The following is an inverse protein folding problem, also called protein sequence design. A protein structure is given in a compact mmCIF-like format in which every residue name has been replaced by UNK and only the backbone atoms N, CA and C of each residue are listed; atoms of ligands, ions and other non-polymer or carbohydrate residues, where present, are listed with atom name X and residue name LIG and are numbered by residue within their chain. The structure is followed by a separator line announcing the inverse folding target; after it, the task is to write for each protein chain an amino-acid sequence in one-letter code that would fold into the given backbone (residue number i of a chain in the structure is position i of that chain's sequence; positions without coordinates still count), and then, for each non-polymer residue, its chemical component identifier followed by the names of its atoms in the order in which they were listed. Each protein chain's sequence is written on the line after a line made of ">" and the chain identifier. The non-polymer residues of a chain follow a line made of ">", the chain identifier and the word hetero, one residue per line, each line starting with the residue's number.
data_IF_257606876001
#
_entry.id   IF_257606876001
#
_cell.length_a   1.000
_cell.length_b   1.000
_cell.length_c   1.000
_cell.angle_alpha   90.00
_cell.angle_beta   90.00
_cell.angle_gamma   90.00
#
_symmetry.space_group_name_H-M   'P 1'
#
loop_
_entity.id
_entity.type
_entity.pdbx_description
1 polymer ?
#
# COMPACT_ATOMS: atom_id res chain seq x y z
N UNK A 1 -8.36 -7.02 21.86
CA UNK A 1 -7.83 -6.25 21.04
C UNK A 1 -8.74 -5.19 20.12
N UNK A 2 -7.77 -4.07 20.40
CA UNK A 2 -8.75 -2.87 19.34
C UNK A 2 -8.86 -3.30 18.08
N UNK A 3 -9.80 -2.97 17.34
CA UNK A 3 -9.82 -3.06 15.76
C UNK A 3 -8.94 -1.64 15.56
N UNK A 4 -8.18 -1.53 14.29
CA UNK A 4 -6.64 -0.76 13.64
C UNK A 4 -6.09 -0.32 14.50
N UNK A 5 -5.81 -0.85 15.66
CA UNK A 5 -4.36 0.06 16.80
C UNK A 5 -3.35 -1.08 16.39
N UNK A 6 -3.48 -2.70 15.88
CA UNK A 6 -2.09 -3.10 15.04
C UNK A 6 -2.07 -3.15 14.31
N UNK A 7 -0.50 -2.88 13.68
CA UNK A 7 0.44 -3.23 12.76
C UNK A 7 -0.51 -3.70 11.63
N UNK A 8 -0.38 -4.02 10.45
CA UNK A 8 -0.56 -5.01 9.21
C UNK A 8 0.03 -4.89 8.12
N UNK A 9 0.15 -5.80 7.19
CA UNK A 9 0.75 -5.84 5.66
C UNK A 9 -0.28 -5.39 4.62
N UNK A 10 0.27 -4.32 3.54
CA UNK A 10 -0.16 -4.47 2.40
C UNK A 10 0.23 -4.47 1.12
N UNK A 11 -0.15 -5.46 0.38
CA UNK A 11 0.45 -5.86 -0.78
C UNK A 11 -0.40 -5.38 -2.15
N UNK A 12 0.38 -4.46 -2.78
CA UNK A 12 -0.20 -4.28 -4.22
C UNK A 12 0.80 -4.65 -5.38
N UNK A 13 -0.13 -5.59 -6.07
CA UNK A 13 0.25 -6.18 -7.27
C UNK A 13 0.27 -5.15 -8.41
N UNK A 14 1.03 -4.86 -9.33
CA UNK A 14 0.99 -4.59 -10.57
C UNK A 14 1.60 -4.52 -11.55
N UNK A 15 0.84 -4.40 -12.49
CA UNK A 15 1.37 -5.24 -14.22
C UNK A 15 1.38 -4.07 -14.85
N UNK A 16 2.94 -3.48 -15.31
CA UNK A 16 2.95 -2.13 -16.07
C UNK A 16 2.74 -2.86 -17.66
N UNK A 17 2.22 -1.62 -18.50
CA UNK A 17 2.35 -1.33 -20.01
C UNK A 17 3.60 -1.65 -20.17
N UNK A 18 3.75 -2.34 -21.04
CA UNK A 18 4.84 -2.27 -22.28
C UNK A 18 5.48 -0.99 -22.72
N UNK A 19 6.31 -0.81 -22.92
CA UNK A 19 6.78 0.27 -23.19
C UNK A 19 6.93 1.98 -21.94
N UNK A 20 6.17 1.19 -21.15
CA UNK A 20 5.71 2.15 -19.72
C UNK A 20 6.49 2.05 -18.27
N UNK A 21 7.39 0.92 -18.30
CA UNK A 21 8.35 0.65 -17.42
C UNK A 21 9.27 1.86 -16.50
N UNK A 22 10.16 2.33 -17.42
CA UNK A 22 10.53 3.75 -16.97
C UNK A 22 9.90 4.84 -16.34
N UNK A 23 8.66 5.09 -17.15
CA UNK A 23 8.16 6.34 -16.84
C UNK A 23 7.60 5.68 -15.35
N UNK A 24 6.82 4.45 -15.12
CA UNK A 24 5.92 3.75 -14.13
C UNK A 24 7.19 4.02 -12.66
N UNK A 25 8.10 3.74 -13.02
CA UNK A 25 9.62 3.31 -12.43
C UNK A 25 9.64 4.96 -11.33
N UNK A 26 9.57 6.48 -12.24
CA UNK A 26 9.87 7.92 -11.83
C UNK A 26 8.48 8.14 -10.55
N UNK A 27 7.07 7.71 -11.66
CA UNK A 27 6.12 7.66 -10.63
C UNK A 27 6.38 6.91 -9.64
N UNK A 28 6.76 5.79 -9.14
CA UNK A 28 6.97 5.00 -7.77
C UNK A 28 7.82 5.70 -7.22
N UNK A 29 8.88 5.85 -7.82
CA UNK A 29 10.03 6.83 -6.80
C UNK A 29 9.84 8.40 -6.08
N UNK A 30 8.61 8.98 -7.17
CA UNK A 30 8.04 10.00 -6.50
C UNK A 30 6.89 9.61 -5.33
N UNK A 31 6.44 8.95 -5.48
CA UNK A 31 5.45 8.88 -4.41
C UNK A 31 5.65 8.42 -3.06
N UNK A 32 7.06 7.02 -3.83
CA UNK A 32 7.63 6.78 -2.29
C UNK A 32 8.42 7.93 -1.58
N UNK A 33 9.03 8.44 -1.93
CA UNK A 33 10.01 9.72 -1.85
C UNK A 33 8.94 10.28 -0.89
N UNK A 34 7.68 11.26 -0.97
CA UNK A 34 6.86 11.97 -0.44
C UNK A 34 6.00 11.12 0.67
N UNK A 35 5.72 9.38 0.66
CA UNK A 35 5.34 8.63 1.46
C UNK A 35 6.49 8.74 2.80
N UNK A 36 7.81 8.96 2.67
CA UNK A 36 8.78 8.92 3.31
C UNK A 36 9.08 9.99 4.04
N UNK A 37 9.04 11.32 3.54
CA UNK A 37 8.92 12.61 3.99
C UNK A 37 7.68 12.92 5.11
N UNK A 38 6.28 12.05 4.33
CA UNK A 38 5.27 13.23 5.34
C UNK A 38 4.45 11.84 5.70
N UNK A 39 4.84 10.87 6.09
CA UNK A 39 4.01 9.61 6.87
C UNK A 39 4.72 8.61 7.23
N UNK A 40 5.23 9.42 8.91
CA UNK A 40 5.32 8.36 9.69
C UNK A 40 4.95 7.43 10.47
N UNK A 41 3.44 6.91 10.01
CA UNK A 41 2.80 5.80 10.31
C UNK A 41 3.38 4.38 9.01
N UNK A 42 3.66 4.92 7.97
CA UNK A 42 4.19 4.14 7.16
C UNK A 42 5.68 3.63 7.28
N UNK A 43 5.57 2.34 8.14
CA UNK A 43 6.92 1.45 8.47
C UNK A 43 7.71 1.39 7.43
N UNK A 44 7.21 0.85 6.34
CA UNK A 44 7.88 0.28 5.44
C UNK A 44 7.18 0.71 3.75
N UNK A 45 7.62 0.87 2.75
CA UNK A 45 7.23 0.69 1.52
C UNK A 45 8.06 0.58 0.64
N UNK A 46 7.57 -0.30 0.10
CA UNK A 46 8.75 -0.85 -0.95
C UNK A 46 8.32 -1.29 -2.33
N UNK A 47 8.98 -1.32 -3.08
CA UNK A 47 8.37 -1.32 -4.84
C UNK A 47 9.68 -2.65 -5.32
N UNK A 48 9.29 -3.66 -5.62
CA UNK A 48 10.21 -4.46 -5.90
C UNK A 48 9.53 -5.30 -7.09
N UNK A 49 10.91 -5.55 -8.00
CA UNK A 49 10.10 -6.39 -9.51
C UNK A 49 10.18 -7.70 -9.17
N UNK A 50 9.27 -8.17 -10.27
CA UNK A 50 9.00 -9.54 -10.10
C UNK A 50 9.99 -10.31 -10.70
N UNK A 51 10.95 -11.13 -10.24
CA UNK A 51 12.06 -11.72 -10.89
C UNK A 51 11.42 -12.72 -12.43
N UNK A 52 10.67 -13.02 -12.66
CA UNK A 52 9.72 -13.67 -13.44
C UNK A 52 9.04 -13.11 -14.51
N UNK A 53 8.57 -11.56 -14.63
CA UNK A 53 8.12 -11.15 -15.45
C UNK A 53 8.68 -9.45 -15.19
N UNK A 54 9.26 -8.89 -16.38
CA UNK A 54 9.82 -7.57 -16.58
C UNK A 54 8.64 -6.84 -16.56
N UNK A 55 7.63 -6.60 -16.65
CA UNK A 55 6.33 -5.63 -16.44
C UNK A 55 6.01 -5.68 -14.83
N UNK A 56 5.99 -6.55 -14.37
CA UNK A 56 5.19 -7.18 -12.87
C UNK A 56 5.99 -6.73 -11.88
N UNK A 57 5.59 -5.66 -10.85
CA UNK A 57 5.94 -5.43 -9.64
C UNK A 57 4.94 -4.92 -8.54
N UNK A 58 5.52 -4.85 -7.36
CA UNK A 58 4.71 -5.39 -6.23
C UNK A 58 5.03 -4.48 -5.13
N UNK A 59 4.22 -3.44 -4.53
CA UNK A 59 4.35 -2.99 -3.31
C UNK A 59 4.49 -3.30 -2.04
N UNK A 60 5.00 -3.55 -1.16
CA UNK A 60 4.70 -4.05 0.31
C UNK A 60 4.99 -3.02 1.19
N UNK A 61 3.67 -2.73 1.74
CA UNK A 61 3.79 -1.51 2.57
C UNK A 61 3.11 -2.36 4.34
N UNK A 62 3.66 -1.58 5.07
CA UNK A 62 3.17 -1.99 7.15
C UNK A 62 2.93 -0.99 6.80
N UNK A 63 1.57 -0.38 8.05
CA UNK A 63 1.24 -0.04 8.43
C UNK A 63 1.40 -0.19 9.90
N UNK A 64 1.46 1.04 10.54
CA UNK A 64 1.36 1.04 12.00
C UNK A 64 0.22 0.85 12.37
N UNK A 65 -0.69 1.43 12.03
CA UNK A 65 -1.86 1.01 12.42
C UNK A 65 -3.21 1.30 11.33
N UNK A 66 -4.58 1.39 11.41
CA UNK A 66 -5.44 1.75 10.76
C UNK A 66 -5.45 2.89 10.45
N UNK A 67 -5.26 3.75 11.10
CA UNK A 67 -5.03 5.56 11.30
C UNK A 67 -3.92 5.95 9.92
N UNK A 68 -2.99 5.10 9.79
CA UNK A 68 -1.46 5.16 9.13
C UNK A 68 -2.40 4.88 7.59
N UNK A 69 -2.96 4.10 7.38
CA UNK A 69 -3.56 3.87 5.97
C UNK A 69 -4.44 4.98 5.74
N UNK A 70 -5.35 5.48 6.27
CA UNK A 70 -6.27 6.80 5.68
C UNK A 70 -5.42 8.10 5.92
N UNK A 71 -4.15 7.68 6.63
CA UNK A 71 -3.37 8.75 5.95
C UNK A 71 -2.81 8.90 4.17
N UNK A 72 -2.03 8.03 4.16
CA UNK A 72 -1.49 7.24 2.73
C UNK A 72 -3.13 7.55 1.87
N UNK A 73 -3.75 6.69 2.25
CA UNK A 73 -5.41 6.81 0.74
C UNK A 73 -5.83 8.39 0.33
N UNK A 74 -5.41 9.43 1.44
CA UNK A 74 -5.98 10.52 1.14
C UNK A 74 -4.85 11.31 1.05
N UNK A 75 -3.56 11.36 1.05
CA UNK A 75 -2.60 12.04 0.54
C UNK A 75 -2.85 12.26 -1.07
N UNK A 76 -2.66 13.53 -1.38
CA UNK A 76 -3.00 13.98 -2.76
C UNK A 76 -1.73 13.63 -3.40
N UNK A 77 -0.33 13.30 -2.76
CA UNK A 77 0.50 12.37 -3.76
C UNK A 77 0.28 11.08 -4.19
N UNK A 78 -0.48 10.32 -3.18
CA UNK A 78 -0.69 8.99 -3.33
C UNK A 78 -1.99 9.16 -4.26
N UNK A 79 -2.77 9.81 -4.11
CA UNK A 79 -4.12 9.77 -5.28
C UNK A 79 -3.78 10.22 -6.46
N UNK A 80 -2.53 11.00 -6.84
CA UNK A 80 -1.76 11.31 -7.74
C UNK A 80 -1.06 10.51 -8.57
N UNK A 81 -0.95 10.00 -7.72
CA UNK A 81 0.20 8.52 -8.57
C UNK A 81 -0.97 7.69 -8.64
N UNK A 82 -1.86 7.41 -7.72
CA UNK A 82 -2.75 6.48 -8.88
C UNK A 82 -3.85 6.42 -10.12
N UNK A 83 -3.95 7.91 -10.66
CA UNK A 83 -4.34 8.35 -11.41
C UNK A 83 -3.21 8.41 -12.76
N UNK A 84 -1.57 8.54 -12.48
CA UNK A 84 -0.81 8.26 -13.11
C UNK A 84 -0.31 6.93 -13.16
N UNK A 85 -0.94 6.13 -12.72
CA UNK A 85 -1.17 4.80 -12.57
C UNK A 85 -1.86 4.11 -13.55
N UNK A 86 -2.92 5.03 -13.82
CA UNK A 86 -4.02 4.12 -15.19
C UNK A 86 -3.72 4.71 -16.72
N UNK A 87 -2.92 5.46 -16.67
CA UNK A 87 -2.17 5.45 -18.41
C UNK A 87 -1.31 4.63 -18.34
N UNK A 88 -0.25 4.11 -17.16
CA UNK A 88 0.88 3.67 -17.57
C UNK A 88 1.09 1.84 -17.10
N UNK A 89 -0.24 1.80 -16.47
CA UNK A 89 -0.31 0.37 -15.97
C UNK A 89 -1.64 -0.32 -16.56
N UNK A 90 -1.70 -1.48 -16.35
CA UNK A 90 -2.68 -2.45 -16.92
C UNK A 90 -3.69 -3.01 -15.71
N UNK A 91 -3.09 -3.27 -14.21
CA UNK A 91 -3.79 -3.78 -13.43
C UNK A 91 -3.21 -3.15 -11.82
N UNK A 92 -3.96 -3.19 -10.62
CA UNK A 92 -3.45 -2.57 -9.48
C UNK A 92 -4.66 -3.68 -8.67
N UNK A 93 -3.82 -4.99 -8.05
CA UNK A 93 -4.58 -5.26 -6.85
C UNK A 93 -4.33 -5.40 -6.02
N UNK A 94 -4.76 -4.86 -5.06
CA UNK A 94 -4.63 -4.86 -3.35
C UNK A 94 -5.13 -6.24 -2.64
N UNK A 95 -4.33 -6.82 -1.42
CA UNK A 95 -4.20 -7.60 -0.78
C UNK A 95 -3.44 -7.07 0.69
N UNK A 96 -4.75 -7.28 1.48
CA UNK A 96 -4.77 -6.42 2.75
C UNK A 96 -4.48 -7.80 3.89
N UNK A 97 -3.41 -7.82 4.83
CA UNK A 97 -3.52 -8.69 5.72
C UNK A 97 -3.36 -8.03 7.45
N UNK A 98 -4.30 -7.96 8.19
CA UNK A 98 -4.83 -8.12 9.33
C UNK A 98 -6.30 -7.45 9.64
N UNK A 99 -6.70 -6.76 10.67
CA UNK A 99 -7.85 -6.22 10.94
C UNK A 99 -7.75 -4.68 11.26
N UNK A 100 -8.86 -3.96 10.27
CA UNK A 100 -8.92 -2.56 9.88
C UNK A 100 -9.91 -2.06 10.74
N UNK A 101 -10.13 -0.73 10.55
CA UNK A 101 -11.08 0.07 11.06
C UNK A 101 -12.03 -0.38 10.29
N UNK A 102 -13.34 0.74 10.71
CA UNK A 102 -14.10 0.44 9.49
C UNK A 102 -13.67 2.17 8.97
N UNK A 103 -13.54 2.98 9.50
CA UNK A 103 -12.62 3.97 8.50
C UNK A 103 -11.51 3.99 7.71
N UNK A 104 -11.24 2.98 8.23
CA UNK A 104 -9.58 2.23 7.42
C UNK A 104 -10.45 1.50 6.18
N UNK A 105 -11.44 0.73 6.48
CA UNK A 105 -12.04 -0.39 5.47
C UNK A 105 -12.86 0.60 3.82
N UNK A 106 -13.18 1.63 4.69
CA UNK A 106 -14.00 2.59 3.81
C UNK A 106 -13.38 3.28 3.00
N UNK A 107 -12.10 4.04 3.72
CA UNK A 107 -10.78 4.73 2.72
C UNK A 107 -10.19 3.60 1.44
N UNK A 108 -9.94 2.19 1.50
CA UNK A 108 -10.09 1.62 0.76
C UNK A 108 -10.48 1.19 -0.67
N UNK A 109 -12.46 1.11 -0.34
CA UNK A 109 -13.33 1.17 -0.96
C UNK A 109 -13.10 2.41 -1.87
N UNK A 110 -13.07 3.49 -1.14
CA UNK A 110 -13.27 4.56 -1.31
C UNK A 110 -12.33 4.65 -2.99
N UNK A 111 -11.04 3.98 -3.45
CA UNK A 111 -10.38 3.72 -4.54
C UNK A 111 -10.88 3.31 -5.34
N UNK A 112 -11.82 2.27 -5.04
CA UNK A 112 -11.83 1.37 -6.09
C UNK A 112 -11.51 0.57 -6.87
N UNK A 113 -10.39 -0.09 -6.45
CA UNK A 113 -9.10 -0.75 -6.66
C UNK A 113 -10.02 -2.51 -6.25
N UNK A 114 -9.71 -3.32 -7.07
CA UNK A 114 -9.81 -4.79 -6.73
C UNK A 114 -9.01 -5.13 -5.33
N UNK A 115 -9.63 -5.73 -3.96
CA UNK A 115 -9.11 -5.75 -2.77
C UNK A 115 -9.20 -7.23 -2.29
N UNK A 116 -8.58 -7.70 -2.16
CA UNK A 116 -9.28 -8.97 -0.84
C UNK A 116 -8.31 -8.30 0.21
N UNK A 117 -9.21 -8.61 1.26
CA UNK A 117 -8.61 -8.42 2.34
C UNK A 117 -8.74 -9.62 3.79
N UNK A 118 -7.60 -10.22 3.85
CA UNK A 118 -7.62 -11.10 4.89
C UNK A 118 -7.47 -10.36 6.35
N UNK A 119 -8.76 -10.44 6.99
CA UNK A 119 -9.27 -9.90 7.79
C UNK A 119 -8.87 -10.21 9.44
N UNK A 120 -9.06 -11.78 9.21
CA UNK A 120 -9.15 -12.61 10.50
C UNK A 120 -7.71 -13.53 10.38
N UNK A 121 -6.75 -12.94 11.42
CA UNK A 121 -5.91 -13.68 11.38
C UNK A 121 -6.26 -14.79 12.34
N UNK A 122 -6.23 -15.98 12.11
CA UNK A 122 -6.11 -17.33 12.86
C UNK A 122 -4.52 -18.18 13.74
N UNK A 123 -3.98 -17.31 13.28
CA UNK A 123 -3.11 -17.97 13.98
C UNK A 123 -1.32 -16.97 13.95
N UNK A 124 -0.67 -16.68 14.94
CA UNK A 124 -0.06 -15.38 14.58
C UNK A 124 0.25 -14.54 15.62
N UNK A 125 1.78 -13.46 15.75
CA UNK A 125 1.46 -12.53 16.68
C UNK A 125 2.32 -11.50 15.89
N UNK A 126 2.28 -10.06 15.96
CA UNK A 126 2.78 -8.98 15.80
C UNK A 126 3.40 -8.39 17.29
N UNK A 127 4.76 -7.98 16.82
CA UNK A 127 5.30 -6.98 17.88
C UNK A 127 5.49 -5.64 17.81
N UNK A 128 3.98 -5.14 18.19
CA UNK A 128 3.52 -4.02 17.55
C UNK A 128 4.44 -3.14 17.88
N UNK A 129 5.46 -2.88 19.42
CA UNK A 129 6.36 -1.86 19.94
C UNK A 129 7.10 -1.98 19.06
N UNK A 130 7.45 -2.88 18.21
CA UNK A 130 8.77 -2.45 17.52
C UNK A 130 8.38 -1.83 16.15
N UNK A 131 7.07 -1.44 15.75
CA UNK A 131 6.53 -0.62 14.99
C UNK A 131 6.23 0.39 15.03
N UNK A 132 6.42 1.14 16.48
CA UNK A 132 6.02 2.57 16.45
C UNK A 132 6.96 3.53 16.56
N UNK A 133 6.07 4.60 15.66
CA UNK A 133 6.89 5.39 14.70
C UNK A 133 7.42 6.34 16.19
N UNK A 134 8.33 7.22 15.86
CA UNK A 134 9.03 8.14 16.74
C UNK A 134 9.21 9.39 16.11
#
# INVERSE_FOLDING_TARGET
>A
MSDGKNPFLLIARINVKPDCVERYLNIAEEVDKKTEEEESGMIMHNFDSDPNNPLAFTWSEIYQNSDALIVHFNAPYALEYVGKHQELAESFDLEIYGNLSSDAIAAVEALGLPCKHFKTTRVGFCRSEKFSAR
#
